data_IF_669583456465
#
_entry.id   IF_669583456465
#
_cell.length_a   1.000
_cell.length_b   1.000
_cell.length_c   1.000
_cell.angle_alpha   90.00
_cell.angle_beta   90.00
_cell.angle_gamma   90.00
#
_symmetry.space_group_name_H-M   'P 1'
#
loop_
_entity.id
_entity.type
_entity.pdbx_description
1 polymer ?
#
# COMPACT_ATOMS: atom_id res chain seq x y z
N UNK A 1 -5.82 -12.94 7.69
CA UNK A 1 -4.43 -12.09 7.49
C UNK A 1 -3.12 -13.29 7.44
N UNK A 2 -2.89 -12.76 6.22
CA UNK A 2 -1.30 -13.52 5.55
C UNK A 2 -0.40 -13.28 6.52
N UNK A 3 0.31 -14.39 7.12
CA UNK A 3 1.64 -14.31 7.82
C UNK A 3 3.24 -13.40 6.68
N UNK A 4 3.48 -12.33 7.69
CA UNK A 4 4.48 -11.92 7.23
C UNK A 4 3.70 -10.37 7.10
N UNK A 5 2.89 -10.27 7.08
CA UNK A 5 1.76 -8.88 6.07
C UNK A 5 2.31 -7.25 6.91
N UNK A 6 2.92 -7.43 8.67
CA UNK A 6 3.50 -6.61 9.66
C UNK A 6 4.62 -6.00 8.83
N UNK A 7 5.74 -7.23 8.69
CA UNK A 7 7.13 -7.39 8.06
C UNK A 7 6.90 -6.19 6.55
N UNK A 8 6.27 -6.84 6.11
CA UNK A 8 6.00 -6.70 4.57
C UNK A 8 5.48 -4.51 4.67
N UNK A 9 4.90 -4.73 5.60
CA UNK A 9 4.70 -2.98 5.77
C UNK A 9 5.69 -2.18 6.26
N UNK A 10 6.28 -3.02 7.09
CA UNK A 10 7.61 -2.09 7.43
C UNK A 10 8.79 -2.18 6.24
N UNK A 11 8.59 -2.89 5.46
CA UNK A 11 9.37 -2.85 4.03
C UNK A 11 9.24 -1.85 3.39
N UNK A 12 7.96 -1.71 3.25
CA UNK A 12 7.38 -0.49 2.40
C UNK A 12 7.73 0.52 2.30
N UNK A 13 7.88 1.01 4.01
CA UNK A 13 8.26 2.41 4.59
C UNK A 13 9.83 1.79 4.49
N UNK A 14 10.48 1.05 4.53
CA UNK A 14 11.86 1.29 5.09
C UNK A 14 12.61 1.18 3.04
N UNK A 15 11.68 0.87 2.22
CA UNK A 15 12.06 0.73 0.49
C UNK A 15 11.53 2.57 0.43
N UNK A 16 10.70 2.96 0.75
CA UNK A 16 10.42 4.08 0.51
C UNK A 16 9.27 4.54 -0.69
N UNK A 17 8.42 3.46 -0.31
CA UNK A 17 7.36 3.45 -1.17
C UNK A 17 6.15 4.60 -0.74
N UNK A 18 5.76 5.12 -1.79
CA UNK A 18 4.86 6.08 -1.38
C UNK A 18 3.51 6.29 -1.62
N UNK A 19 2.71 5.14 -1.88
CA UNK A 19 1.77 4.56 -2.42
C UNK A 19 1.52 2.99 -2.23
N UNK A 20 0.49 2.86 -1.02
CA UNK A 20 -0.31 1.36 -1.65
C UNK A 20 -2.07 1.11 -1.79
N UNK A 21 -1.79 0.95 -2.82
CA UNK A 21 -3.60 0.30 -2.92
C UNK A 21 -3.33 -1.33 -2.81
N UNK A 22 -4.79 -1.62 -1.63
CA UNK A 22 -5.16 -2.96 -1.72
C UNK A 22 -5.90 -3.39 -2.20
N UNK A 23 -6.15 -4.74 -3.08
CA UNK A 23 -7.01 -4.95 -3.94
C UNK A 23 -7.71 -6.36 -2.84
N UNK A 24 -9.46 -6.49 -2.54
CA UNK A 24 -10.06 -7.67 -2.18
C UNK A 24 -10.38 -6.93 -0.76
N UNK A 25 -11.03 -8.24 -0.41
CA UNK A 25 -11.37 -8.62 0.98
C UNK A 25 -10.97 -8.16 1.82
N UNK A 26 -9.71 -8.18 2.21
CA UNK A 26 -8.96 -8.12 3.78
C UNK A 26 -8.00 -6.88 3.03
N UNK A 27 -8.78 -5.64 2.30
CA UNK A 27 -8.10 -4.78 2.20
C UNK A 27 -7.78 -3.45 3.24
N UNK A 28 -8.77 -3.25 4.03
CA UNK A 28 -8.86 -2.58 5.14
C UNK A 28 -8.01 -2.59 5.91
N UNK A 29 -7.95 -4.32 6.17
CA UNK A 29 -6.89 -4.74 7.36
C UNK A 29 -5.40 -4.70 7.05
N UNK A 30 -5.15 -4.78 5.90
CA UNK A 30 -3.65 -4.70 4.97
C UNK A 30 -3.15 -3.13 5.44
N UNK A 31 -4.39 -1.96 4.88
CA UNK A 31 -3.91 -0.85 5.11
C UNK A 31 -3.95 -0.54 6.40
N UNK A 32 -4.93 -0.70 7.17
CA UNK A 32 -3.92 -0.40 9.05
C UNK A 32 -3.06 -0.78 9.17
N UNK A 33 -2.43 -1.73 8.70
CA UNK A 33 -1.24 -2.62 9.01
C UNK A 33 0.08 -1.48 8.28
N UNK A 34 -0.18 -0.99 6.96
CA UNK A 34 0.64 0.01 6.33
C UNK A 34 0.62 1.22 6.54
N UNK A 35 -0.49 1.31 7.75
CA UNK A 35 -0.67 3.05 8.20
C UNK A 35 -0.18 3.19 9.50
N UNK A 36 -0.01 1.72 10.16
CA UNK A 36 0.60 1.61 11.51
C UNK A 36 1.94 1.80 11.51
N UNK A 37 2.85 0.74 10.24
CA UNK A 37 3.48 1.11 10.40
C UNK A 37 4.35 2.56 9.88
N UNK A 38 3.93 3.08 8.78
CA UNK A 38 4.32 4.82 8.81
C UNK A 38 4.27 5.27 9.89
N UNK A 39 3.02 5.04 11.37
CA UNK A 39 3.13 6.09 12.21
C UNK A 39 4.43 5.14 12.96
N UNK A 40 4.78 4.15 12.90
CA UNK A 40 5.64 3.65 13.67
C UNK A 40 6.99 3.93 13.45
N UNK A 41 7.52 4.55 12.14
CA UNK A 41 8.99 4.56 11.70
C UNK A 41 9.22 6.00 11.69
N UNK A 42 7.65 6.96 12.44
CA UNK A 42 7.89 8.14 13.06
C UNK A 42 7.95 9.38 11.79
N UNK A 43 8.34 10.21 11.75
CA UNK A 43 8.76 11.41 10.68
C UNK A 43 7.72 11.55 9.58
N UNK A 44 6.83 12.17 9.65
CA UNK A 44 5.52 12.06 8.92
C UNK A 44 5.60 12.62 7.35
N UNK A 45 6.89 12.96 6.79
CA UNK A 45 7.54 14.03 6.04
C UNK A 45 8.13 12.85 5.32
N UNK A 46 8.72 12.06 5.47
CA UNK A 46 9.68 10.90 5.28
C UNK A 46 8.89 9.43 4.86
N UNK A 47 8.15 9.21 5.80
CA UNK A 47 7.79 8.10 6.30
C UNK A 47 5.83 7.68 5.93
N UNK A 48 5.69 8.44 5.42
CA UNK A 48 3.82 8.83 5.21
C UNK A 48 3.85 7.68 3.83
N UNK A 49 3.10 7.08 3.63
CA UNK A 49 2.29 6.30 2.35
C UNK A 49 0.94 6.49 2.39
N UNK A 50 0.92 7.24 1.00
CA UNK A 50 -0.90 6.88 0.73
C UNK A 50 -1.25 5.24 0.75
N UNK A 51 -2.20 4.97 1.01
CA UNK A 51 -3.42 4.37 0.92
C UNK A 51 -4.67 3.81 0.53
N UNK A 52 -5.07 3.26 -0.36
CA UNK A 52 -6.20 3.32 -0.94
C UNK A 52 -7.00 1.55 -0.64
N UNK A 53 -8.41 1.39 -0.42
CA UNK A 53 -8.99 0.02 -0.38
C UNK A 53 -9.77 -0.21 -1.34
N UNK A 54 -9.77 -0.88 -1.49
CA UNK A 54 -10.45 -1.70 -2.89
C UNK A 54 -10.90 -2.80 -3.04
N UNK A 55 -12.43 -3.02 -2.24
CA UNK A 55 -12.87 -4.27 -2.16
C UNK A 55 -13.31 -5.01 -3.17
N UNK A 56 -13.87 -3.95 -3.97
CA UNK A 56 -15.45 -4.95 -5.09
C UNK A 56 -14.43 -4.23 -6.63
N UNK A 57 -13.81 -3.81 -6.39
CA UNK A 57 -13.26 -3.38 -8.13
C UNK A 57 -12.17 -4.34 -8.79
N UNK A 58 -11.83 -4.27 -10.34
CA UNK A 58 -11.05 -4.91 -11.00
C UNK A 58 -10.08 -4.45 -10.84
N UNK A 59 -8.91 -5.62 -11.14
CA UNK A 59 -7.25 -5.39 -10.82
C UNK A 59 -7.08 -4.19 -11.92
N UNK A 60 -7.40 -4.31 -13.16
CA UNK A 60 -7.58 -2.59 -13.81
C UNK A 60 -7.91 -1.76 -13.60
N UNK A 61 -8.88 -1.72 -12.89
CA UNK A 61 -9.30 -0.30 -12.58
C UNK A 61 -8.67 0.24 -11.35
N UNK A 62 -8.14 -0.68 -10.45
CA UNK A 62 -6.58 -0.27 -9.49
C UNK A 62 -5.74 -0.16 -10.15
N UNK A 63 -5.07 -0.82 -10.92
CA UNK A 63 -4.06 -0.31 -11.72
C UNK A 63 -4.16 1.16 -12.54
N UNK A 64 -5.34 1.52 -13.20
CA UNK A 64 -5.40 2.63 -13.79
C UNK A 64 -5.13 3.95 -12.78
N UNK A 65 -5.90 3.49 -11.64
CA UNK A 65 -5.97 4.54 -10.74
C UNK A 65 -4.44 4.78 -10.03
N UNK A 66 -3.64 3.95 -10.00
CA UNK A 66 -2.20 3.95 -9.57
C UNK A 66 -1.24 4.48 -10.79
N UNK A 67 -1.58 4.42 -11.54
CA UNK A 67 -1.04 4.90 -12.81
C UNK A 67 -1.45 6.01 -13.28
N UNK A 68 -2.74 6.84 -13.04
CA UNK A 68 -2.79 7.56 -12.58
C UNK A 68 -2.68 9.16 -11.56
N UNK A 69 -1.80 8.79 -10.29
CA UNK A 69 -1.56 8.87 -9.52
C UNK A 69 -0.30 10.18 -10.30
N UNK A 70 0.04 11.69 -9.48
CA UNK A 70 1.07 12.71 -10.00
C UNK A 70 1.74 12.94 -8.88
N UNK A 71 2.70 13.34 -9.48
CA UNK A 71 3.82 14.49 -8.25
C UNK A 71 4.29 13.52 -7.27
N UNK A 72 4.40 13.54 -6.02
CA UNK A 72 5.37 12.52 -5.31
C UNK A 72 4.63 11.39 -5.16
N UNK A 73 3.47 11.14 -5.51
CA UNK A 73 3.28 9.42 -5.58
C UNK A 73 3.07 9.14 -7.08
N UNK A 74 3.84 9.74 -8.03
CA UNK A 74 3.91 9.49 -9.21
C UNK A 74 5.82 8.06 -9.40
N UNK A 75 5.27 7.03 -9.92
CA UNK A 75 6.21 6.28 -10.49
C UNK A 75 5.93 4.60 -10.72
N UNK A 76 6.61 3.73 -11.39
CA UNK A 76 6.43 2.34 -11.89
C UNK A 76 5.58 1.68 -10.37
N UNK A 77 4.56 0.95 -10.98
CA UNK A 77 3.29 0.46 -10.35
C UNK A 77 4.22 -1.00 -10.35
N UNK A 78 3.81 -1.47 -8.86
CA UNK A 78 4.36 -3.31 -9.11
C UNK A 78 3.44 -3.60 -8.54
N UNK A 79 3.20 -4.98 -8.87
CA UNK A 79 1.61 -5.92 -8.42
C UNK A 79 2.57 -6.81 -7.73
N UNK A 80 2.20 -6.99 -6.51
CA UNK A 80 2.24 -8.24 -5.19
C UNK A 80 0.70 -9.23 -4.91
N UNK A 81 0.93 -10.48 -5.65
CA UNK A 81 -0.07 -11.15 -5.20
C UNK A 81 -0.09 -12.11 -3.93
N UNK A 82 -0.86 -11.56 -2.93
CA UNK A 82 -0.63 -12.53 -1.67
C UNK A 82 -1.82 -13.52 -1.62
N UNK A 83 -0.94 -14.86 -1.77
CA UNK A 83 -1.20 -16.15 -1.17
C UNK A 83 -2.08 -16.26 0.37
N UNK A 84 -3.36 -15.89 0.18
CA UNK A 84 -4.45 -16.33 1.68
C UNK A 84 -4.27 -17.91 1.55
#
# INVERSE_FOLDING_TARGET
MPAGMPELAAQFVADGVVFVAVLGPACREIEELVDAASIAAGSPQRNFILTSSHPDESVEDVLEFAESLSGEYAGPVQVLEIKQ
#
